data_IF_515327071648
#
_entry.id   IF_515327071648
#
_cell.length_a   1.000
_cell.length_b   1.000
_cell.length_c   1.000
_cell.angle_alpha   90.00
_cell.angle_beta   90.00
_cell.angle_gamma   90.00
#
_symmetry.space_group_name_H-M   'P 1'
#
loop_
_entity.id
_entity.type
_entity.pdbx_description
1 polymer ?
#
# COMPACT_ATOMS: atom_id res chain seq x y z
N UNK A 1 6.89 11.84 59.38
CA UNK A 1 6.14 10.73 58.50
C UNK A 1 5.40 11.45 57.07
N UNK A 2 5.63 11.12 56.10
CA UNK A 2 6.17 11.39 54.87
C UNK A 2 5.50 10.32 53.68
N UNK A 3 4.49 10.80 53.61
CA UNK A 3 3.50 9.58 52.47
C UNK A 3 4.69 9.73 51.37
N UNK A 4 5.06 8.52 51.13
CA UNK A 4 6.06 8.11 50.06
C UNK A 4 4.25 7.23 49.24
N UNK A 5 3.62 8.26 48.52
CA UNK A 5 2.92 8.08 47.43
C UNK A 5 2.63 7.49 45.93
N UNK A 6 3.64 6.54 45.97
CA UNK A 6 3.90 5.54 44.75
C UNK A 6 2.74 5.88 43.52
N UNK A 7 2.85 6.23 42.72
CA UNK A 7 2.16 6.12 41.93
C UNK A 7 1.80 4.72 40.89
N UNK A 8 0.76 4.47 40.53
CA UNK A 8 0.70 3.16 40.04
C UNK A 8 0.59 3.54 38.42
N UNK A 9 1.17 3.13 37.46
CA UNK A 9 0.98 3.33 35.86
C UNK A 9 1.06 1.90 35.26
N UNK A 10 -0.19 2.03 34.04
CA UNK A 10 -0.07 0.62 33.67
C UNK A 10 0.61 1.03 32.24
N UNK A 11 1.49 0.30 31.67
CA UNK A 11 1.79 0.29 30.27
C UNK A 11 1.56 -0.66 29.27
N UNK A 12 1.03 -0.30 28.34
CA UNK A 12 0.29 -1.34 27.21
C UNK A 12 1.51 -1.28 26.31
N UNK A 13 1.85 -3.04 25.88
CA UNK A 13 2.07 -2.97 24.65
C UNK A 13 2.10 -3.91 23.90
N UNK A 14 1.26 -3.68 22.71
CA UNK A 14 0.06 -4.25 21.78
C UNK A 14 -0.63 -4.95 22.31
N UNK A 15 -0.58 -6.58 22.76
CA UNK A 15 -1.45 -7.20 23.31
C UNK A 15 -1.00 -7.16 24.95
N UNK A 16 0.09 -6.91 25.55
CA UNK A 16 0.98 -6.95 26.90
C UNK A 16 0.37 -5.83 27.68
N UNK A 17 0.22 -6.34 29.03
CA UNK A 17 0.06 -5.00 30.01
C UNK A 17 0.61 -5.26 31.52
N UNK A 18 1.58 -4.29 31.83
CA UNK A 18 2.18 -4.22 33.07
C UNK A 18 1.60 -2.61 34.03
N UNK A 19 1.37 -3.51 35.07
CA UNK A 19 1.31 -1.74 36.22
C UNK A 19 2.77 -2.15 36.87
N UNK A 20 3.30 -0.92 36.97
CA UNK A 20 4.44 -0.39 37.29
C UNK A 20 4.27 0.89 38.36
N UNK A 21 5.52 0.88 39.44
CA UNK A 21 4.77 1.82 40.66
C UNK A 21 6.42 2.82 40.50
N UNK A 22 5.99 4.13 40.28
CA UNK A 22 6.60 5.42 39.80
C UNK A 22 6.65 6.08 41.14
N UNK A 23 7.59 6.74 41.35
CA UNK A 23 7.75 8.17 42.69
C UNK A 23 7.19 8.73 41.66
N UNK A 24 5.96 10.02 42.74
CA UNK A 24 5.14 11.15 42.15
C UNK A 24 6.45 12.55 42.11
N UNK A 25 6.33 13.01 41.00
CA UNK A 25 6.92 14.05 40.75
C UNK A 25 9.03 14.42 40.87
N UNK A 26 9.53 13.38 40.68
CA UNK A 26 10.70 13.48 40.32
C UNK A 26 11.51 13.16 38.74
N UNK A 27 12.49 14.00 38.63
CA UNK A 27 13.03 14.27 37.27
C UNK A 27 13.38 12.72 36.68
N UNK A 28 13.67 12.17 38.39
CA UNK A 28 14.35 10.73 37.48
C UNK A 28 13.34 9.36 37.40
N UNK A 29 12.07 10.02 37.81
CA UNK A 29 10.78 9.54 37.25
C UNK A 29 10.82 8.19 35.77
N UNK A 30 10.81 9.28 35.27
CA UNK A 30 10.86 8.71 33.62
C UNK A 30 12.26 7.47 33.68
N UNK A 31 13.08 7.74 34.21
CA UNK A 31 14.42 7.13 33.83
C UNK A 31 13.45 5.65 34.59
N UNK A 32 13.66 5.49 35.79
CA UNK A 32 13.18 4.63 36.53
C UNK A 32 12.19 3.43 35.77
N UNK A 33 10.90 4.51 35.20
CA UNK A 33 10.18 3.62 34.55
C UNK A 33 10.65 3.08 32.89
N UNK A 34 11.29 3.96 32.55
CA UNK A 34 12.01 2.99 31.45
C UNK A 34 12.74 1.92 31.76
N UNK A 35 13.45 2.30 32.75
CA UNK A 35 14.29 0.38 33.41
C UNK A 35 13.46 -0.51 33.76
N UNK A 36 11.82 -0.01 34.61
CA UNK A 36 11.32 -0.95 34.38
C UNK A 36 10.57 -1.61 33.33
N UNK A 37 10.75 -0.90 32.18
CA UNK A 37 9.96 -1.45 30.96
C UNK A 37 11.04 -2.36 30.18
N UNK A 38 11.83 -2.23 30.77
CA UNK A 38 13.18 -3.05 29.65
C UNK A 38 13.09 -4.36 30.77
N UNK A 39 13.00 -4.43 31.90
CA UNK A 39 12.90 -5.44 32.55
C UNK A 39 11.79 -6.79 32.24
N UNK A 40 10.91 -5.89 32.18
CA UNK A 40 9.07 -6.42 31.70
C UNK A 40 9.08 -6.59 30.50
N UNK A 41 9.82 -6.13 29.16
CA UNK A 41 9.36 -6.02 27.79
C UNK A 41 10.53 -6.41 26.99
N UNK A 42 11.42 -6.57 27.91
CA UNK A 42 13.33 -6.56 27.24
C UNK A 42 13.12 -5.33 25.91
N UNK A 43 12.71 -3.96 26.32
CA UNK A 43 12.93 -2.89 25.30
C UNK A 43 14.19 -1.95 25.85
N UNK A 44 14.81 -1.57 25.12
CA UNK A 44 16.32 -0.90 25.99
C UNK A 44 15.32 0.42 25.87
N UNK A 45 15.79 1.17 26.98
CA UNK A 45 15.14 2.55 26.71
C UNK A 45 15.80 3.41 25.62
N UNK A 46 16.41 3.44 24.85
CA UNK A 46 16.75 4.23 23.30
C UNK A 46 15.31 4.29 22.29
N UNK A 47 14.98 2.69 22.92
CA UNK A 47 13.39 2.29 21.79
C UNK A 47 12.48 2.75 22.38
N UNK A 48 12.04 3.23 23.11
CA UNK A 48 11.05 3.28 23.79
C UNK A 48 10.31 4.70 23.74
N UNK A 49 8.79 4.57 23.32
CA UNK A 49 8.60 5.84 22.99
C UNK A 49 7.20 5.40 23.80
N UNK A 50 6.87 6.15 24.87
CA UNK A 50 5.70 6.63 25.95
C UNK A 50 4.71 7.43 25.33
N UNK A 51 3.44 7.00 25.40
CA UNK A 51 2.30 8.23 24.65
C UNK A 51 1.40 7.92 25.95
N UNK A 52 0.67 9.21 26.20
CA UNK A 52 -0.02 9.08 27.24
C UNK A 52 -1.37 10.37 26.93
N UNK A 53 -2.11 9.32 26.58
CA UNK A 53 -3.53 10.26 25.86
C UNK A 53 -2.93 10.61 24.56
N UNK A 54 -2.07 10.15 23.54
CA UNK A 54 -2.11 11.06 22.43
C UNK A 54 -0.99 11.75 22.39
N UNK A 55 -0.32 12.00 23.54
CA UNK A 55 0.83 12.63 23.48
C UNK A 55 2.14 12.27 24.07
N UNK A 56 3.32 12.38 23.58
CA UNK A 56 4.79 12.37 24.02
C UNK A 56 5.01 12.32 25.21
N UNK A 57 5.24 10.93 26.14
CA UNK A 57 5.68 11.35 27.91
C UNK A 57 7.21 12.01 27.44
N UNK A 58 7.30 13.31 28.20
CA UNK A 58 8.61 13.78 28.13
C UNK A 58 9.04 13.98 29.73
N UNK A 59 10.13 13.97 30.31
CA UNK A 59 10.43 14.37 31.59
C UNK A 59 9.66 15.68 32.50
N UNK A 60 9.03 16.71 31.60
CA UNK A 60 8.17 17.58 32.18
C UNK A 60 6.68 17.02 32.33
N UNK A 61 6.68 15.89 32.21
CA UNK A 61 5.15 15.55 32.00
C UNK A 61 4.33 14.84 33.23
N UNK A 62 3.68 15.54 33.92
CA UNK A 62 2.88 15.11 35.49
C UNK A 62 2.04 13.90 34.91
N UNK A 63 2.77 12.61 35.28
CA UNK A 63 2.19 11.30 35.54
C UNK A 63 0.97 11.35 36.74
N UNK A 64 0.27 10.97 36.53
CA UNK A 64 -1.52 11.33 37.69
C UNK A 64 -1.31 9.33 37.72
N UNK A 65 -1.75 9.14 39.55
CA UNK A 65 -1.98 7.57 39.72
C UNK A 65 -3.53 6.78 38.70
N UNK A 66 -2.76 5.79 38.22
CA UNK A 66 -3.87 5.13 37.86
C UNK A 66 -3.80 5.18 36.03
N UNK A 67 -3.22 6.31 35.36
CA UNK A 67 -2.41 6.44 34.30
C UNK A 67 -2.29 5.26 33.33
N UNK A 68 -2.29 4.92 32.11
CA UNK A 68 -2.58 4.37 31.10
C UNK A 68 -1.48 4.75 30.27
N UNK A 69 -0.34 4.61 29.73
CA UNK A 69 0.92 4.42 28.88
C UNK A 69 0.76 3.53 28.17
N UNK A 70 0.75 3.81 26.35
CA UNK A 70 1.06 3.39 25.46
C UNK A 70 2.34 3.22 25.42
N UNK A 71 3.41 2.08 25.19
CA UNK A 71 4.84 1.93 24.53
C UNK A 71 4.82 1.75 23.37
N UNK A 72 5.10 2.53 22.28
CA UNK A 72 5.77 2.10 21.03
C UNK A 72 7.28 1.90 20.70
N UNK A 73 7.34 0.71 19.83
CA UNK A 73 8.69 0.94 19.52
C UNK A 73 9.48 1.97 18.63
N UNK A 74 10.55 2.16 19.03
CA UNK A 74 10.87 2.90 17.81
C UNK A 74 12.31 2.75 16.66
N UNK A 75 12.48 1.43 16.91
CA UNK A 75 13.90 1.37 16.25
C UNK A 75 13.97 1.07 15.06
N UNK A 76 13.51 2.05 13.75
CA UNK A 76 13.23 2.31 13.14
C UNK A 76 13.70 3.61 12.71
N UNK A 77 13.56 4.56 14.10
CA UNK A 77 14.14 5.93 13.97
C UNK A 77 16.04 6.00 13.92
N UNK A 78 16.19 4.58 14.78
CA UNK A 78 17.46 4.87 15.33
C UNK A 78 18.39 4.27 14.57
N UNK A 79 17.99 2.57 13.67
CA UNK A 79 18.41 2.39 12.26
C UNK A 79 18.88 3.51 11.48
N UNK A 80 18.06 4.19 10.86
CA UNK A 80 18.43 5.33 10.23
C UNK A 80 19.40 6.18 10.56
N UNK A 81 19.53 6.00 11.84
CA UNK A 81 20.67 7.41 12.27
C UNK A 81 21.61 6.49 12.47
N UNK A 82 22.10 5.35 13.31
CA UNK A 82 23.23 4.49 13.17
C UNK A 82 23.89 4.35 11.97
N UNK A 83 23.01 3.94 10.60
CA UNK A 83 23.85 3.56 9.35
C UNK A 83 24.53 5.11 8.97
N UNK A 84 24.23 6.21 9.62
CA UNK A 84 24.83 7.32 9.07
C UNK A 84 26.39 7.76 9.45
N UNK A 85 26.33 7.16 10.76
CA UNK A 85 27.91 7.42 11.55
C UNK A 85 28.86 6.16 11.86
N UNK A 86 28.54 5.15 10.77
CA UNK A 86 30.16 4.54 10.80
C UNK A 86 30.80 4.35 9.52
N UNK A 87 31.62 5.52 9.70
CA UNK A 87 32.86 5.15 9.02
C UNK A 87 33.76 4.36 9.71
N UNK A 88 34.92 3.63 9.19
CA UNK A 88 35.76 2.81 9.09
C UNK A 88 37.22 3.69 8.93
N UNK A 89 37.77 4.01 9.25
CA UNK A 89 39.08 4.91 8.93
C UNK A 89 40.40 4.02 9.66
N UNK A 90 41.31 3.72 8.65
CA UNK A 90 42.91 2.97 9.50
C UNK A 90 42.70 1.37 9.30
N UNK A 91 43.31 0.69 8.36
CA UNK A 91 45.09 0.59 8.19
C UNK A 91 45.68 -0.75 8.55
N UNK A 92 46.24 -1.53 7.98
CA UNK A 92 47.10 -1.78 6.72
C UNK A 92 47.67 -2.95 6.28
N UNK A 93 48.54 -3.24 5.34
CA UNK A 93 49.17 -3.91 5.03
C UNK A 93 48.60 -5.33 4.07
N UNK A 94 49.09 -6.15 3.00
CA UNK A 94 49.74 -5.66 1.86
C UNK A 94 49.95 -6.26 0.67
N UNK A 95 50.10 -6.19 -0.53
CA UNK A 95 50.69 -6.09 -1.52
C UNK A 95 50.62 -7.59 -2.51
N UNK A 96 50.01 -7.27 -3.58
CA UNK A 96 50.20 -7.76 -5.41
C UNK A 96 49.30 -7.28 -6.07
N UNK A 97 49.81 -7.37 -7.60
CA UNK A 97 49.10 -6.68 -8.88
C UNK A 97 48.58 -7.82 -10.15
N UNK A 98 47.95 -7.64 -10.73
CA UNK A 98 46.77 -7.37 -11.17
C UNK A 98 46.35 -8.30 -12.54
N UNK A 99 45.44 -8.34 -12.92
CA UNK A 99 45.19 -7.98 -14.50
C UNK A 99 43.63 -7.51 -14.81
N UNK A 100 43.00 -7.16 -15.92
CA UNK A 100 42.95 -6.04 -15.90
C UNK A 100 40.71 -5.86 -16.27
N UNK A 101 40.50 -4.41 -15.99
CA UNK A 101 38.82 -4.31 -15.48
C UNK A 101 37.87 -3.94 -16.84
N UNK A 102 37.14 -5.05 -16.40
CA UNK A 102 35.50 -5.47 -17.43
C UNK A 102 34.95 -4.06 -17.02
N UNK A 103 35.17 -2.67 -17.82
CA UNK A 103 33.67 -1.67 -17.02
C UNK A 103 32.19 -1.89 -17.56
N UNK A 104 31.67 -1.90 -16.27
CA UNK A 104 29.90 -2.23 -16.72
C UNK A 104 30.28 -0.55 -15.73
N UNK A 105 29.74 0.04 -15.76
CA UNK A 105 28.92 0.98 -15.25
C UNK A 105 27.62 1.00 -15.13
N UNK A 106 27.27 0.99 -14.20
CA UNK A 106 25.76 0.92 -13.90
C UNK A 106 25.41 0.82 -12.45
N UNK A 107 26.22 2.08 -12.06
CA UNK A 107 25.35 2.87 -10.59
C UNK A 107 24.24 3.88 -11.33
N UNK A 108 23.00 3.05 -10.87
CA UNK A 108 21.53 3.39 -11.34
C UNK A 108 21.66 4.39 -10.14
N UNK A 109 21.41 5.67 -10.81
CA UNK A 109 21.52 6.68 -9.97
C UNK A 109 20.10 7.05 -9.40
N UNK A 110 19.33 6.98 -8.28
CA UNK A 110 17.90 7.61 -7.32
C UNK A 110 17.75 8.66 -8.33
N UNK A 111 16.56 8.83 -8.75
CA UNK A 111 16.31 9.39 -9.72
C UNK A 111 15.45 10.64 -8.94
N UNK A 112 16.33 11.94 -8.39
CA UNK A 112 15.70 13.08 -7.96
C UNK A 112 15.39 13.61 -9.30
N UNK A 113 13.83 13.83 -8.72
CA UNK A 113 13.03 14.18 -9.77
C UNK A 113 13.79 15.77 -10.12
N UNK A 114 13.85 15.90 -11.01
CA UNK A 114 14.40 17.21 -11.28
C UNK A 114 13.48 18.31 -11.33
N UNK A 115 14.26 19.08 -10.07
CA UNK A 115 13.51 20.67 -9.64
C UNK A 115 13.75 21.72 -11.10
N UNK A 116 12.42 21.37 -11.76
CA UNK A 116 11.78 22.30 -12.81
C UNK A 116 12.09 23.63 -12.10
N UNK A 117 12.70 24.78 -12.85
CA UNK A 117 13.03 25.94 -12.80
C UNK A 117 11.88 26.59 -13.33
N UNK A 118 11.62 27.43 -12.55
CA UNK A 118 10.20 28.22 -12.83
C UNK A 118 10.43 29.29 -13.47
N UNK A 119 11.87 29.80 -13.86
CA UNK A 119 12.58 30.49 -14.67
C UNK A 119 12.79 30.50 -16.46
N UNK A 120 12.64 28.84 -16.94
CA UNK A 120 12.50 28.64 -17.91
C UNK A 120 11.66 27.91 -18.74
N UNK A 121 10.46 28.35 -17.41
CA UNK A 121 8.74 28.53 -18.26
C UNK A 121 9.10 29.55 -19.33
N UNK A 122 8.21 29.12 -20.63
CA UNK A 122 7.64 29.89 -21.40
C UNK A 122 6.48 30.60 -20.92
N UNK A 123 6.38 31.37 -21.15
CA UNK A 123 5.46 32.88 -20.74
C UNK A 123 3.65 32.48 -20.69
N UNK A 124 3.53 31.04 -21.67
CA UNK A 124 2.56 30.38 -21.78
C UNK A 124 2.37 29.39 -20.78
N UNK A 125 3.36 28.57 -20.55
CA UNK A 125 3.55 27.20 -19.44
C UNK A 125 3.30 27.85 -17.59
N UNK A 126 2.82 27.08 -17.22
CA UNK A 126 2.44 27.05 -16.33
C UNK A 126 2.78 25.62 -15.18
N UNK A 127 3.85 25.72 -14.21
CA UNK A 127 4.36 24.41 -12.85
C UNK A 127 2.85 24.09 -12.25
N UNK A 128 2.46 23.15 -12.75
CA UNK A 128 1.55 22.65 -11.48
C UNK A 128 2.32 21.71 -10.80
N UNK A 129 2.39 22.08 -9.28
CA UNK A 129 2.90 21.00 -8.40
C UNK A 129 1.68 20.40 -7.27
N UNK A 130 1.48 18.94 -7.86
CA UNK A 130 0.72 17.88 -6.98
C UNK A 130 0.74 17.40 -5.89
N UNK A 131 0.19 17.44 -4.89
CA UNK A 131 0.81 16.53 -3.91
C UNK A 131 -0.08 15.66 -3.09
N UNK A 132 0.19 13.78 -3.06
CA UNK A 132 -0.55 13.33 -2.35
C UNK A 132 0.31 13.00 -1.12
N UNK A 133 -0.02 12.89 -0.70
CA UNK A 133 0.86 12.82 1.44
C UNK A 133 2.08 13.44 0.99
N UNK A 134 2.61 12.44 1.07
CA UNK A 134 4.28 12.76 1.11
C UNK A 134 4.87 12.71 -0.08
N UNK A 135 4.28 12.44 -1.47
CA UNK A 135 4.80 12.58 -2.97
C UNK A 135 4.52 14.02 -3.25
N UNK A 136 5.17 14.12 -4.14
CA UNK A 136 5.63 15.42 -5.42
C UNK A 136 5.25 15.23 -6.39
N UNK A 137 4.63 15.80 -7.39
CA UNK A 137 4.67 15.49 -8.88
C UNK A 137 4.80 16.93 -9.40
N UNK A 138 5.98 17.24 -10.26
CA UNK A 138 5.83 18.19 -10.42
C UNK A 138 6.07 18.15 -12.49
N UNK A 139 4.57 19.30 -12.74
CA UNK A 139 4.20 18.76 -14.32
C UNK A 139 4.25 20.28 -14.90
N UNK A 140 4.55 20.05 -15.85
CA UNK A 140 4.54 21.09 -16.74
C UNK A 140 2.85 21.42 -17.37
N UNK A 141 2.16 22.50 -17.30
CA UNK A 141 0.93 22.86 -18.60
C UNK A 141 0.58 23.84 -18.72
N UNK A 142 0.18 24.03 -20.30
CA UNK A 142 -0.03 24.99 -20.53
C UNK A 142 -1.13 25.68 -20.39
N UNK A 143 -1.31 27.13 -19.90
CA UNK A 143 -2.21 28.18 -18.94
C UNK A 143 -3.63 28.32 -19.46
N UNK A 144 -4.06 27.66 -20.98
CA UNK A 144 -5.21 27.43 -21.77
C UNK A 144 -5.43 26.51 -21.75
N UNK A 145 -4.87 25.18 -21.06
CA UNK A 145 -5.53 24.03 -20.01
C UNK A 145 -6.49 23.77 -19.49
N UNK A 146 -7.08 22.98 -19.01
CA UNK A 146 -8.14 22.49 -18.33
C UNK A 146 -7.90 22.10 -17.46
N UNK A 147 -8.43 22.26 -16.50
CA UNK A 147 -8.78 21.18 -15.08
C UNK A 147 -9.06 19.29 -15.13
N UNK A 148 -9.57 19.49 -16.16
CA UNK A 148 -10.44 17.95 -17.07
C UNK A 148 -8.83 17.50 -17.39
N UNK A 149 -8.03 17.76 -18.27
CA UNK A 149 -6.35 17.80 -18.79
C UNK A 149 -5.66 17.45 -17.82
N UNK A 150 -5.45 18.21 -16.51
CA UNK A 150 -4.95 18.22 -15.57
C UNK A 150 -5.07 16.56 -14.56
N UNK A 151 -6.50 16.29 -14.51
CA UNK A 151 -6.83 15.44 -13.83
C UNK A 151 -6.85 14.09 -14.58
N UNK A 152 -6.52 14.09 -16.19
CA UNK A 152 -6.41 12.47 -16.93
C UNK A 152 -4.85 12.64 -16.80
N UNK A 153 -3.92 13.53 -17.10
CA UNK A 153 -2.41 13.65 -16.55
C UNK A 153 -1.89 12.98 -15.39
N UNK A 154 -2.75 13.33 -14.16
CA UNK A 154 -2.18 13.25 -12.95
C UNK A 154 -2.94 11.84 -12.70
N UNK A 155 -4.00 11.89 -12.84
CA UNK A 155 -4.55 10.39 -13.08
C UNK A 155 -3.88 9.10 -14.10
N UNK A 156 -3.31 9.45 -15.27
CA UNK A 156 -2.41 8.20 -15.84
C UNK A 156 -1.40 8.40 -14.97
N UNK A 157 -1.07 9.34 -14.53
CA UNK A 157 0.66 8.92 -13.71
C UNK A 157 0.06 8.14 -12.08
N UNK A 158 -1.16 8.73 -11.66
CA UNK A 158 -1.43 7.59 -10.45
C UNK A 158 -1.87 6.26 -11.11
N UNK A 159 -1.69 5.88 -11.92
CA UNK A 159 -2.36 4.70 -12.23
C UNK A 159 -4.19 4.70 -12.26
N UNK A 160 -4.70 5.82 -12.21
CA UNK A 160 -5.79 5.85 -12.03
C UNK A 160 -6.95 5.74 -13.70
N UNK A 161 -8.07 5.22 -13.95
CA UNK A 161 -8.47 4.50 -15.59
C UNK A 161 -8.96 6.31 -15.41
N UNK A 162 -10.02 6.98 -14.38
CA UNK A 162 -10.77 7.49 -14.83
C UNK A 162 -10.41 8.85 -14.52
N UNK A 163 -10.55 10.42 -14.97
CA UNK A 163 -10.08 11.63 -14.17
C UNK A 163 -11.17 11.87 -12.88
N UNK A 164 -12.55 11.51 -13.20
CA UNK A 164 -13.65 11.60 -11.92
C UNK A 164 -13.01 10.82 -10.95
N UNK A 165 -12.25 10.27 -10.78
CA UNK A 165 -11.78 9.27 -9.68
C UNK A 165 -10.58 10.15 -8.32
N UNK A 166 -10.13 11.23 -9.34
CA UNK A 166 -9.26 12.25 -8.84
C UNK A 166 -9.70 13.81 -8.69
N UNK A 167 -10.02 13.94 -6.77
CA UNK A 167 -10.37 15.09 -6.62
C UNK A 167 -9.54 16.12 -6.29
N UNK A 168 -8.86 17.13 -7.16
CA UNK A 168 -7.82 18.47 -6.74
C UNK A 168 -8.44 18.98 -6.25
N UNK A 169 -7.62 19.54 -5.03
CA UNK A 169 -7.93 20.89 -3.98
C UNK A 169 -7.15 21.84 -4.23
N UNK A 170 -7.36 23.07 -4.98
CA UNK A 170 -6.40 24.10 -5.05
C UNK A 170 -6.77 25.03 -3.83
N UNK A 171 -6.23 25.82 -3.21
CA UNK A 171 -6.09 26.60 -2.26
C UNK A 171 -7.44 26.46 -1.52
N UNK A 172 -7.62 25.24 -1.27
CA UNK A 172 -8.86 24.55 -0.04
C UNK A 172 -10.13 25.02 -1.29
N UNK A 173 -9.80 24.88 -2.46
CA UNK A 173 -10.98 24.72 -3.31
C UNK A 173 -11.22 23.45 -4.26
N UNK A 174 -12.26 22.79 -4.39
CA UNK A 174 -12.19 21.73 -5.69
C UNK A 174 -12.77 22.38 -7.05
N UNK A 175 -11.72 22.46 -7.76
CA UNK A 175 -12.32 23.47 -9.31
C UNK A 175 -12.94 22.54 -10.19
N UNK A 176 -13.70 22.84 -10.59
CA UNK A 176 -14.79 22.36 -12.01
C UNK A 176 -14.26 22.08 -12.94
N UNK A 177 -14.23 20.72 -13.88
CA UNK A 177 -13.38 20.04 -14.94
C UNK A 177 -13.24 20.88 -15.89
N UNK A 178 -14.29 22.47 -16.05
CA UNK A 178 -13.99 23.01 -17.00
C UNK A 178 -13.37 23.46 -16.89
N UNK A 179 -12.76 24.51 -15.82
CA UNK A 179 -11.88 25.82 -15.27
C UNK A 179 -10.64 25.73 -16.07
N UNK A 180 -10.42 26.88 -16.15
CA UNK A 180 -9.33 26.66 -17.04
C UNK A 180 -8.06 27.27 -15.91
N UNK A 181 -6.56 26.61 -16.05
CA UNK A 181 -5.94 26.85 -15.15
C UNK A 181 -5.16 28.14 -14.60
N UNK A 182 -5.19 29.16 -15.85
CA UNK A 182 -5.34 30.33 -16.08
C UNK A 182 -6.08 30.96 -14.68
N UNK A 183 -7.28 30.59 -14.39
CA UNK A 183 -7.84 31.11 -13.37
C UNK A 183 -7.97 30.99 -11.93
N UNK A 184 -7.35 29.60 -12.16
CA UNK A 184 -6.79 29.24 -10.59
C UNK A 184 -5.26 29.45 -10.35
N UNK A 185 -4.19 30.17 -11.16
CA UNK A 185 -2.91 30.06 -10.75
C UNK A 185 -2.94 31.65 -10.92
N UNK A 186 -3.80 32.18 -11.45
CA UNK A 186 -3.77 33.72 -11.40
C UNK A 186 -2.52 34.75 -11.77
N UNK A 187 -1.98 35.41 -11.74
CA UNK A 187 -0.93 35.92 -12.16
C UNK A 187 0.28 34.98 -11.62
N UNK A 188 0.43 33.94 -11.16
CA UNK A 188 1.34 33.23 -10.55
C UNK A 188 2.22 32.25 -11.76
N UNK A 189 3.39 31.52 -12.02
CA UNK A 189 3.70 30.97 -12.53
C UNK A 189 3.79 29.64 -12.10
N UNK A 190 3.26 29.01 -11.01
CA UNK A 190 3.10 28.26 -10.65
C UNK A 190 1.75 28.21 -9.44
N UNK A 191 1.63 26.54 -9.60
CA UNK A 191 -0.02 26.36 -9.15
C UNK A 191 0.31 24.92 -7.92
N UNK A 192 0.27 25.23 -6.92
CA UNK A 192 -0.51 23.83 -5.71
C UNK A 192 -1.01 23.73 -5.71
N UNK A 193 -1.72 21.80 -6.15
CA UNK A 193 -2.71 20.92 -5.69
C UNK A 193 -2.62 20.05 -5.24
N UNK A 194 -3.54 19.41 -4.21
CA UNK A 194 -3.83 18.49 -3.54
C UNK A 194 -4.06 17.11 -4.51
N UNK A 195 -3.88 16.15 -4.88
CA UNK A 195 -4.58 15.25 -5.28
C UNK A 195 -4.94 14.40 -4.16
N UNK A 196 -6.24 14.40 -3.98
CA UNK A 196 -6.83 13.64 -3.26
C UNK A 196 -7.78 12.19 -4.44
N UNK A 197 -8.03 11.05 -3.72
CA UNK A 197 -8.82 9.94 -3.94
C UNK A 197 -9.91 10.33 -3.71
N UNK A 198 -11.16 9.79 -4.33
CA UNK A 198 -12.41 9.52 -4.38
C UNK A 198 -12.71 8.55 -3.33
N UNK A 199 -13.73 8.51 -2.76
CA UNK A 199 -13.77 7.04 -1.41
C UNK A 199 -14.05 5.92 -2.42
N UNK A 200 -15.06 5.95 -3.12
CA UNK A 200 -15.63 5.10 -4.49
C UNK A 200 -14.53 4.39 -5.03
N UNK A 201 -13.17 5.49 -5.41
CA UNK A 201 -12.14 4.50 -6.09
C UNK A 201 -11.34 3.73 -5.31
N UNK A 202 -11.12 3.35 -3.88
CA UNK A 202 -10.93 2.56 -3.04
C UNK A 202 -11.57 1.17 -3.20
N UNK A 203 -12.85 1.69 -3.34
CA UNK A 203 -13.64 0.24 -3.61
C UNK A 203 -13.41 -0.52 -4.92
N UNK A 204 -13.12 0.50 -5.79
CA UNK A 204 -13.29 -0.12 -7.55
C UNK A 204 -11.36 -0.48 -7.67
N UNK A 205 -10.59 -0.01 -6.70
CA UNK A 205 -9.31 -0.54 -6.84
C UNK A 205 -9.28 -1.85 -6.07
N UNK A 206 -9.79 -2.26 -4.95
CA UNK A 206 -10.36 -3.32 -4.33
C UNK A 206 -10.77 -4.34 -4.83
N UNK A 207 -11.59 -4.06 -6.04
CA UNK A 207 -12.42 -4.98 -7.02
C UNK A 207 -11.61 -5.34 -7.97
N UNK A 208 -10.67 -4.35 -8.25
CA UNK A 208 -9.58 -5.15 -9.21
C UNK A 208 -8.83 -5.98 -9.34
N UNK A 209 -8.37 -5.59 -7.30
CA UNK A 209 -7.51 -6.45 -6.78
C UNK A 209 -8.23 -7.68 -6.36
N UNK A 210 -9.16 -8.05 -6.41
CA UNK A 210 -10.10 -9.21 -6.10
C UNK A 210 -9.85 -9.25 -7.45
N UNK A 211 -10.32 -8.99 -8.88
CA UNK A 211 -10.54 -9.61 -10.23
C UNK A 211 -8.59 -10.20 -10.36
N UNK A 212 -7.57 -9.53 -10.07
CA UNK A 212 -6.52 -10.13 -10.17
C UNK A 212 -6.39 -11.73 -9.37
N UNK A 213 -7.25 -11.34 -8.63
CA UNK A 213 -6.72 -12.66 -7.52
C UNK A 213 -7.74 -14.47 -8.34
N UNK A 214 -9.07 -13.73 -8.65
CA UNK A 214 -10.01 -14.94 -8.94
C UNK A 214 -9.54 -15.35 -10.87
N UNK A 215 -8.77 -14.20 -11.22
CA UNK A 215 -7.99 -14.74 -12.59
C UNK A 215 -6.93 -15.91 -12.31
N UNK A 216 -6.13 -15.56 -10.99
CA UNK A 216 -5.12 -15.98 -10.32
C UNK A 216 -5.64 -17.75 -10.48
N UNK A 217 -6.76 -17.81 -9.18
CA UNK A 217 -7.44 -18.94 -9.06
C UNK A 217 -7.86 -19.74 -10.38
N UNK A 218 -8.34 -18.52 -11.32
CA UNK A 218 -8.71 -19.47 -12.74
C UNK A 218 -7.83 -20.04 -13.47
N UNK A 219 -7.03 -19.23 -13.17
CA UNK A 219 -5.47 -20.60 -13.77
C UNK A 219 -5.24 -21.16 -13.52
N UNK A 220 -5.09 -21.39 -12.26
CA UNK A 220 -4.74 -22.52 -11.10
C UNK A 220 -5.68 -23.51 -11.30
N UNK A 221 -6.91 -23.07 -11.36
CA UNK A 221 -8.19 -24.69 -11.47
C UNK A 221 -7.96 -25.14 -12.76
N UNK A 222 -7.95 -23.88 -14.26
CA UNK A 222 -7.49 -24.85 -15.63
C UNK A 222 -6.03 -25.19 -15.28
N UNK A 223 -5.00 -25.61 -15.19
CA UNK A 223 -4.09 -26.12 -14.95
C UNK A 223 -4.24 -27.32 -14.01
N UNK A 224 -5.15 -27.16 -13.11
CA UNK A 224 -5.40 -28.52 -12.14
C UNK A 224 -6.46 -29.46 -13.37
N UNK A 225 -7.11 -28.97 -13.80
CA UNK A 225 -8.02 -29.51 -14.67
C UNK A 225 -7.27 -30.34 -15.76
N UNK A 226 -6.06 -29.66 -16.12
CA UNK A 226 -5.50 -30.26 -17.13
C UNK A 226 -4.61 -31.58 -16.90
N UNK A 227 -3.72 -31.13 -15.50
CA UNK A 227 -3.18 -32.60 -14.73
C UNK A 227 -4.34 -33.25 -15.10
N UNK A 228 -5.04 -33.31 -14.49
CA UNK A 228 -6.30 -34.36 -13.77
C UNK A 228 -6.51 -35.52 -15.03
N UNK A 229 -7.05 -34.09 -16.27
CA UNK A 229 -7.05 -35.15 -17.66
C UNK A 229 -5.72 -36.16 -18.36
N UNK A 230 -4.47 -35.53 -18.00
CA UNK A 230 -3.26 -36.20 -18.45
C UNK A 230 -3.02 -37.43 -17.37
N UNK A 231 -3.58 -37.14 -15.92
CA UNK A 231 -3.45 -38.21 -14.89
C UNK A 231 -4.48 -39.44 -15.58
N UNK A 232 -5.24 -38.87 -15.95
CA UNK A 232 -7.07 -40.07 -16.50
C UNK A 232 -6.36 -40.57 -17.94
N UNK A 233 -5.58 -39.83 -18.99
CA UNK A 233 -5.34 -40.21 -20.07
C UNK A 233 -3.83 -41.30 -20.28
N UNK A 234 -3.59 -41.42 -18.97
CA UNK A 234 -2.36 -42.23 -18.47
C UNK A 234 -2.25 -42.96 -17.96
N UNK A 235 -3.77 -43.82 -17.17
CA UNK A 235 -4.78 -44.22 -15.76
C UNK A 235 -3.60 -43.65 -14.50
N UNK A 236 -3.71 -43.27 -14.08
CA UNK A 236 -2.23 -43.09 -13.31
C UNK A 236 -3.37 -42.75 -12.01
N UNK A 237 -4.26 -42.45 -12.07
CA UNK A 237 -5.35 -42.30 -10.81
C UNK A 237 -6.31 -43.35 -10.82
N UNK A 238 -6.73 -43.91 -9.57
CA UNK A 238 -7.88 -44.57 -9.50
C UNK A 238 -9.06 -43.56 -10.19
N UNK A 239 -10.35 -44.21 -10.70
CA UNK A 239 -11.58 -44.02 -11.21
C UNK A 239 -12.12 -43.08 -10.06
N UNK A 240 -12.27 -43.64 -8.67
CA UNK A 240 -12.81 -42.70 -7.28
C UNK A 240 -12.03 -41.09 -7.47
N UNK A 241 -10.62 -41.21 -7.56
CA UNK A 241 -9.87 -40.09 -7.18
C UNK A 241 -9.32 -39.38 -8.22
N UNK A 242 -9.92 -39.74 -9.46
CA UNK A 242 -10.38 -39.09 -10.86
C UNK A 242 -12.01 -38.11 -10.51
N UNK A 243 -12.54 -38.69 -10.08
CA UNK A 243 -14.13 -38.32 -9.61
C UNK A 243 -13.78 -37.12 -8.68
N UNK A 244 -13.11 -37.97 -8.00
CA UNK A 244 -13.28 -36.56 -6.50
C UNK A 244 -12.79 -35.22 -7.11
N UNK A 245 -11.29 -35.30 -7.51
CA UNK A 245 -10.65 -34.34 -8.50
C UNK A 245 -11.31 -33.38 -9.60
N UNK A 246 -11.66 -34.37 -10.41
CA UNK A 246 -13.21 -33.58 -11.21
C UNK A 246 -14.17 -32.51 -10.61
N UNK A 247 -14.61 -33.41 -9.13
CA UNK A 247 -15.88 -32.77 -8.65
C UNK A 247 -15.37 -31.19 -7.81
N UNK A 248 -13.74 -32.07 -7.38
CA UNK A 248 -13.20 -30.29 -6.89
C UNK A 248 -13.13 -29.58 -7.50
N UNK A 249 -12.83 -29.55 -8.87
CA UNK A 249 -12.16 -28.08 -9.65
C UNK A 249 -13.65 -28.00 -10.49
N UNK A 250 -14.91 -28.39 -10.19
CA UNK A 250 -15.99 -28.13 -10.76
C UNK A 250 -16.38 -27.51 -9.64
N UNK A 251 -16.53 -27.57 -8.31
CA UNK A 251 -16.82 -26.70 -7.21
C UNK A 251 -16.31 -25.62 -7.03
N UNK A 252 -14.68 -25.83 -7.37
CA UNK A 252 -13.93 -24.72 -7.51
C UNK A 252 -14.48 -23.76 -8.60
N UNK A 253 -14.50 -24.21 -10.01
CA UNK A 253 -15.10 -23.46 -11.09
C UNK A 253 -16.12 -22.38 -10.72
N UNK A 254 -17.13 -22.90 -10.32
CA UNK A 254 -18.31 -22.23 -10.15
C UNK A 254 -18.13 -21.29 -9.10
N UNK A 255 -17.30 -21.80 -7.74
CA UNK A 255 -17.64 -20.37 -6.67
C UNK A 255 -16.46 -19.19 -7.74
N UNK A 256 -15.35 -19.25 -8.31
CA UNK A 256 -14.55 -18.33 -9.21
C UNK A 256 -15.81 -17.71 -9.95
N UNK A 257 -16.24 -18.57 -11.08
CA UNK A 257 -17.35 -17.29 -11.38
C UNK A 257 -18.26 -17.05 -10.94
N UNK A 258 -19.15 -17.46 -9.83
CA UNK A 258 -20.12 -16.67 -9.16
C UNK A 258 -19.38 -15.24 -8.36
N UNK A 259 -18.35 -15.37 -7.91
CA UNK A 259 -17.77 -14.13 -7.52
C UNK A 259 -16.95 -13.27 -9.09
N UNK A 260 -17.10 -14.03 -9.54
CA UNK A 260 -16.21 -12.81 -10.77
C UNK A 260 -17.71 -12.31 -11.31
N UNK A 261 -19.04 -12.61 -10.86
CA UNK A 261 -20.01 -11.94 -11.28
C UNK A 261 -20.66 -10.63 -10.27
N UNK A 262 -20.17 -11.31 -9.10
CA UNK A 262 -20.39 -10.06 -7.80
C UNK A 262 -18.91 -8.98 -8.27
N UNK A 263 -17.93 -9.40 -8.76
CA UNK A 263 -16.85 -7.88 -9.23
C UNK A 263 -17.81 -7.36 -10.53
N UNK A 264 -18.40 -8.18 -11.42
CA UNK A 264 -19.06 -7.47 -12.44
C UNK A 264 -19.68 -6.65 -12.18
N UNK A 265 -20.76 -7.23 -10.82
CA UNK A 265 -21.96 -5.81 -10.55
C UNK A 265 -21.58 -4.81 -10.13
N UNK A 266 -20.31 -5.10 -9.09
CA UNK A 266 -19.85 -4.14 -8.67
C UNK A 266 -18.78 -2.54 -9.55
N UNK A 267 -17.95 -3.38 -10.18
CA UNK A 267 -17.37 -2.58 -11.15
C UNK A 267 -18.46 -2.07 -12.28
N UNK A 268 -19.43 -2.59 -12.81
CA UNK A 268 -20.37 -2.00 -13.68
C UNK A 268 -21.38 -0.74 -13.30
N UNK A 269 -20.98 -0.02 -11.69
CA UNK A 269 -21.60 0.96 -11.15
C UNK A 269 -22.23 1.82 -12.06
N UNK A 270 -23.46 2.57 -11.08
CA UNK A 270 -24.15 3.97 -12.04
C UNK A 270 -23.44 4.75 -12.84
N UNK A 271 -23.97 4.56 -13.70
CA UNK A 271 -23.58 5.89 -14.81
C UNK A 271 -23.06 7.33 -14.49
N UNK A 272 -23.05 7.54 -13.41
CA UNK A 272 -22.53 8.76 -12.77
C UNK A 272 -21.53 8.88 -11.17
N UNK A 273 -21.18 7.35 -11.67
CA UNK A 273 -19.74 6.73 -10.30
C UNK A 273 -18.64 6.92 -11.31
N UNK A 274 -17.68 6.93 -10.11
CA UNK A 274 -16.12 6.18 -10.85
C UNK A 274 -16.40 5.22 -11.26
N UNK A 275 -16.28 4.64 -12.44
CA UNK A 275 -16.03 3.12 -13.51
C UNK A 275 -15.05 2.49 -13.49
N UNK A 276 -14.97 1.52 -13.35
CA UNK A 276 -13.86 0.89 -13.21
C UNK A 276 -13.24 0.98 -15.12
N UNK A 277 -11.93 1.13 -15.45
CA UNK A 277 -11.76 0.57 -16.99
C UNK A 277 -12.78 0.23 -18.05
N UNK A 278 -12.30 0.21 -19.35
CA UNK A 278 -13.32 -0.38 -19.97
C UNK A 278 -12.90 -2.06 -20.50
N UNK A 279 -11.01 -1.76 -20.13
CA UNK A 279 -10.25 -3.13 -20.82
C UNK A 279 -10.22 -3.62 -19.44
N UNK A 280 -10.92 -3.24 -17.81
CA UNK A 280 -11.09 -4.04 -16.62
C UNK A 280 -12.38 -4.76 -16.92
N UNK A 281 -13.37 -4.27 -17.34
CA UNK A 281 -14.72 -4.73 -17.25
C UNK A 281 -14.81 -5.69 -18.86
N UNK A 282 -14.26 -5.84 -19.56
CA UNK A 282 -14.27 -6.47 -20.34
C UNK A 282 -13.07 -7.63 -20.27
N UNK A 283 -12.01 -7.64 -19.19
CA UNK A 283 -11.27 -8.82 -18.68
C UNK A 283 -11.86 -9.33 -18.04
N UNK A 284 -13.18 -9.19 -16.60
CA UNK A 284 -14.24 -9.33 -16.40
C UNK A 284 -14.92 -10.30 -17.46
N UNK A 285 -15.28 -9.97 -18.40
CA UNK A 285 -16.49 -10.60 -19.11
C UNK A 285 -15.60 -11.89 -19.82
N UNK A 286 -14.50 -11.45 -20.12
CA UNK A 286 -13.73 -13.04 -20.70
C UNK A 286 -13.43 -13.93 -19.38
N UNK A 287 -12.57 -13.50 -18.19
CA UNK A 287 -12.76 -14.13 -17.25
C UNK A 287 -14.07 -14.90 -16.72
N UNK A 288 -15.43 -14.74 -16.98
CA UNK A 288 -16.47 -15.33 -16.74
C UNK A 288 -16.78 -16.35 -17.71
N UNK A 289 -16.34 -15.85 -19.15
CA UNK A 289 -16.21 -16.91 -20.10
C UNK A 289 -15.57 -18.08 -20.03
N UNK A 290 -14.22 -17.69 -19.56
CA UNK A 290 -13.57 -18.78 -19.41
C UNK A 290 -13.65 -19.50 -18.10
N UNK A 291 -14.02 -19.27 -17.34
CA UNK A 291 -14.87 -19.87 -15.35
C UNK A 291 -16.25 -21.24 -16.32
N UNK A 292 -16.91 -20.45 -17.13
CA UNK A 292 -18.28 -20.94 -17.79
C UNK A 292 -17.48 -22.56 -18.70
N UNK A 293 -16.55 -21.93 -19.43
CA UNK A 293 -16.01 -22.83 -20.29
C UNK A 293 -15.39 -23.92 -19.20
N UNK A 294 -14.96 -23.84 -18.53
CA UNK A 294 -14.06 -24.60 -17.36
C UNK A 294 -14.58 -25.65 -16.76
N UNK A 295 -15.91 -24.87 -16.09
CA UNK A 295 -17.05 -25.86 -15.44
C UNK A 295 -17.86 -27.18 -16.67
N UNK A 296 -18.05 -26.53 -17.47
CA UNK A 296 -18.64 -26.92 -18.95
C UNK A 296 -17.67 -28.31 -19.34
N UNK A 297 -16.40 -27.80 -18.75
CA UNK A 297 -15.31 -29.02 -19.62
C UNK A 297 -15.30 -29.92 -18.59
N UNK A 298 -14.96 -29.60 -17.21
CA UNK A 298 -15.43 -30.82 -15.82
C UNK A 298 -17.36 -31.59 -16.21
N UNK A 299 -17.78 -30.63 -16.68
CA UNK A 299 -19.05 -31.20 -15.97
C UNK A 299 -19.54 -32.43 -16.96
N UNK A 300 -18.91 -32.41 -18.48
CA UNK A 300 -18.66 -33.02 -19.95
C UNK A 300 -17.90 -34.57 -19.43
N UNK A 301 -16.39 -34.19 -18.90
CA UNK A 301 -15.34 -35.61 -17.89
C UNK A 301 -16.45 -36.41 -16.86
N UNK A 302 -16.67 -35.51 -16.26
CA UNK A 302 -17.40 -36.20 -15.01
C UNK A 302 -18.87 -37.39 -15.82
N UNK A 303 -19.37 -36.92 -16.45
CA UNK A 303 -20.58 -37.67 -17.35
C UNK A 303 -20.32 -38.60 -18.18
N UNK A 304 -19.15 -38.42 -18.84
CA UNK A 304 -18.03 -40.01 -19.72
C UNK A 304 -17.25 -40.30 -18.64
N UNK A 305 -17.18 -39.91 -17.16
CA UNK A 305 -16.47 -40.93 -16.14
C UNK A 305 -17.22 -41.56 -15.59
N UNK A 306 -18.48 -41.09 -14.92
CA UNK A 306 -19.83 -41.50 -14.24
C UNK A 306 -20.24 -43.09 -15.20
N UNK A 307 -20.17 -42.83 -16.45
CA UNK A 307 -21.20 -43.56 -17.15
C UNK A 307 -20.84 -44.53 -17.78
N UNK A 308 -19.00 -45.01 -17.52
CA UNK A 308 -18.19 -45.96 -17.72
C UNK A 308 -17.87 -46.50 -16.34
#
# INVERSE_FOLDING_TARGET
>A
MSDNSELLVTVVFGKLSASLSVPPQSPDALELLQTQIYEKFQLEPKFQRLVLRGRDVKSSTALTDGSKLLLLRNRAFHEQNGAAKQTPNSEASSLNTPPPPVKNLGSNPVSKTLEIDVNELEDDALLVQVFRGKARYDLIFLRSRTVLELKTKVGAMLGLSSPQALRLVVKGKTPKDETQLETLAGKNKTLKAMALLQAQQHVVQEKEEELRELINELTSAQAALQRVKRQMARNFTSRDESLFELSRVLEEGERIGSNLELVKHHLAGKVSGPRASEKTIEAVAQAIEEAIALTQAVQSLLEMHSTF
#
